data_IF_633305957637
#
_entry.id   IF_633305957637
#
_cell.length_a   1.000
_cell.length_b   1.000
_cell.length_c   1.000
_cell.angle_alpha   90.00
_cell.angle_beta   90.00
_cell.angle_gamma   90.00
#
_symmetry.space_group_name_H-M   'P 1'
#
loop_
_entity.id
_entity.type
_entity.pdbx_description
1 polymer ?
#
# COMPACT_ATOMS: atom_id res chain seq x y z
N UNK A 1 14.43 -11.62 11.51
CA UNK A 1 13.25 -11.92 10.68
C UNK A 1 13.23 -13.53 11.00
N UNK A 2 12.23 -14.61 11.30
CA UNK A 2 11.82 -16.09 11.21
C UNK A 2 12.07 -16.49 10.61
N UNK A 3 11.97 -17.70 9.89
CA UNK A 3 11.78 -18.43 8.78
C UNK A 3 10.44 -18.28 8.79
N UNK A 4 9.12 -18.27 9.59
CA UNK A 4 7.78 -18.21 9.01
C UNK A 4 7.78 -16.65 8.29
N UNK A 5 8.48 -15.85 8.72
CA UNK A 5 8.61 -14.28 8.14
C UNK A 5 9.07 -14.20 6.45
N UNK A 6 10.06 -14.78 6.55
CA UNK A 6 10.74 -15.55 5.28
C UNK A 6 9.72 -16.26 4.06
N UNK A 7 8.96 -17.22 4.78
CA UNK A 7 7.68 -17.72 4.20
C UNK A 7 6.44 -17.39 3.52
N UNK A 8 6.22 -15.82 4.40
CA UNK A 8 5.05 -15.34 4.39
C UNK A 8 5.25 -14.05 2.98
N UNK A 9 6.60 -13.56 3.63
CA UNK A 9 7.30 -12.48 2.12
C UNK A 9 7.79 -12.86 1.06
N UNK A 10 7.25 -14.09 0.99
CA UNK A 10 7.99 -15.25 -0.43
C UNK A 10 6.51 -15.39 -1.17
N UNK A 11 5.65 -15.68 -0.36
CA UNK A 11 3.95 -15.75 -0.76
C UNK A 11 3.93 -14.45 -1.74
N UNK A 12 4.19 -14.57 -3.13
CA UNK A 12 3.34 -13.22 -4.04
C UNK A 12 1.68 -13.26 -3.50
N UNK A 13 1.05 -11.99 -3.74
CA UNK A 13 -0.06 -12.28 -3.78
C UNK A 13 -0.90 -10.84 -4.60
N UNK A 14 0.10 -10.63 -5.97
CA UNK A 14 -0.57 -9.88 -6.76
C UNK A 14 0.08 -10.31 -8.22
N UNK A 15 -0.14 -10.08 -8.77
CA UNK A 15 0.26 -10.29 -11.12
C UNK A 15 -0.59 -11.83 -11.43
N UNK A 16 -0.52 -12.25 -11.98
CA UNK A 16 -1.31 -12.84 -12.85
C UNK A 16 -1.04 -14.23 -12.43
N UNK A 17 -0.56 -14.91 -11.76
CA UNK A 17 -0.43 -16.51 -11.16
C UNK A 17 -2.08 -16.44 -10.23
N UNK A 18 -1.81 -15.25 -8.94
CA UNK A 18 -2.55 -15.54 -8.00
C UNK A 18 -4.07 -14.79 -8.78
N UNK A 19 -4.14 -14.31 -9.36
CA UNK A 19 -5.36 -13.50 -10.28
C UNK A 19 -5.89 -14.73 -10.82
N UNK A 20 -5.04 -15.62 -11.59
CA UNK A 20 -5.80 -16.60 -12.37
C UNK A 20 -5.76 -17.79 -11.40
N UNK A 21 -5.57 -17.94 -10.63
CA UNK A 21 -6.31 -19.09 -9.38
C UNK A 21 -7.40 -18.44 -8.78
N UNK A 22 -7.33 -17.30 -8.28
CA UNK A 22 -8.58 -16.78 -7.48
C UNK A 22 -9.58 -16.59 -8.51
N UNK A 23 -9.60 -16.65 -9.39
CA UNK A 23 -10.58 -16.63 -11.27
C UNK A 23 -10.94 -17.94 -11.41
N UNK A 24 -10.45 -18.49 -11.23
CA UNK A 24 -10.63 -20.52 -11.66
C UNK A 24 -11.96 -20.55 -9.79
N UNK A 25 -11.17 -20.29 -9.39
CA UNK A 25 -11.58 -20.58 -7.51
C UNK A 25 -13.09 -20.48 -7.70
N UNK A 26 -13.34 -19.23 -8.39
CA UNK A 26 -14.37 -18.51 -8.02
C UNK A 26 -15.57 -18.95 -9.02
N UNK A 27 -14.59 -19.20 -10.06
CA UNK A 27 -16.07 -20.18 -11.24
C UNK A 27 -16.30 -21.49 -10.50
N UNK A 28 -15.50 -22.21 -9.61
CA UNK A 28 -15.97 -23.41 -9.44
C UNK A 28 -16.72 -22.90 -8.13
N UNK A 29 -16.84 -22.32 -7.35
CA UNK A 29 -17.82 -21.79 -6.39
C UNK A 29 -18.67 -21.27 -6.31
N UNK A 30 -18.97 -20.71 -7.92
CA UNK A 30 -20.30 -19.85 -8.45
C UNK A 30 -21.31 -21.47 -9.17
N UNK A 31 -20.22 -22.17 -9.73
CA UNK A 31 -21.05 -23.45 -10.65
C UNK A 31 -21.22 -24.70 -9.24
N UNK A 32 -20.73 -24.41 -8.24
CA UNK A 32 -21.35 -25.33 -6.94
C UNK A 32 -22.32 -24.64 -6.23
N UNK A 33 -22.11 -23.26 -5.96
CA UNK A 33 -23.80 -22.81 -5.62
C UNK A 33 -24.63 -23.38 -6.36
N UNK A 34 -24.58 -23.03 -8.33
CA UNK A 34 -25.74 -23.15 -8.30
C UNK A 34 -26.29 -24.86 -8.52
N UNK A 35 -24.72 -25.67 -8.25
CA UNK A 35 -25.45 -26.68 -8.21
C UNK A 35 -26.25 -27.85 -6.81
N UNK A 36 -25.55 -26.73 -5.88
CA UNK A 36 -26.68 -26.86 -4.48
C UNK A 36 -28.06 -26.32 -4.67
N UNK A 37 -27.76 -25.53 -4.95
CA UNK A 37 -29.40 -24.37 -5.89
C UNK A 37 -30.18 -25.54 -6.60
N UNK A 38 -30.08 -26.35 -7.40
CA UNK A 38 -30.60 -27.32 -8.19
C UNK A 38 -31.00 -28.66 -7.16
N UNK A 39 -29.70 -29.40 -6.72
CA UNK A 39 -29.71 -30.32 -5.96
C UNK A 39 -30.85 -30.16 -4.66
N UNK A 40 -30.78 -28.64 -4.26
CA UNK A 40 -31.93 -28.53 -3.30
C UNK A 40 -33.30 -28.85 -3.84
N UNK A 41 -33.45 -28.73 -5.10
CA UNK A 41 -34.83 -29.46 -5.58
C UNK A 41 -34.98 -30.76 -4.91
N UNK A 42 -36.65 -30.67 -4.53
CA UNK A 42 -37.48 -32.06 -4.61
C UNK A 42 -37.73 -32.14 -6.03
N UNK A 43 -37.42 -33.32 -6.61
CA UNK A 43 -37.57 -34.05 -7.96
C UNK A 43 -39.19 -33.44 -8.46
N UNK A 44 -40.30 -33.58 -7.23
CA UNK A 44 -41.80 -33.61 -7.36
C UNK A 44 -41.82 -32.08 -7.93
N UNK A 45 -41.08 -30.90 -7.57
CA UNK A 45 -41.63 -29.26 -7.35
C UNK A 45 -40.36 -28.57 -8.47
N UNK A 46 -40.02 -28.66 -10.12
CA UNK A 46 -39.01 -28.27 -10.11
C UNK A 46 -39.15 -26.64 -10.48
N UNK A 47 -40.32 -25.79 -10.87
CA UNK A 47 -40.64 -24.87 -10.90
C UNK A 47 -40.29 -23.62 -9.94
N UNK A 48 -40.84 -24.42 -8.52
CA UNK A 48 -40.44 -23.73 -7.19
C UNK A 48 -38.89 -23.25 -6.71
N UNK A 49 -38.28 -24.35 -7.04
CA UNK A 49 -36.69 -23.64 -6.97
C UNK A 49 -35.91 -23.06 -7.91
N UNK A 50 -36.61 -23.18 -9.10
CA UNK A 50 -35.82 -22.27 -10.16
C UNK A 50 -36.73 -21.01 -10.00
N UNK A 51 -37.29 -20.43 -9.65
CA UNK A 51 -38.00 -19.06 -9.21
C UNK A 51 -37.21 -18.65 -8.15
N UNK A 52 -36.83 -19.71 -7.30
CA UNK A 52 -35.99 -19.60 -5.90
C UNK A 52 -34.40 -18.94 -6.46
N UNK A 53 -34.02 -19.62 -6.99
CA UNK A 53 -32.42 -19.69 -7.95
C UNK A 53 -32.59 -17.98 -8.50
N UNK A 54 -33.67 -17.72 -9.34
CA UNK A 54 -34.10 -16.38 -9.88
C UNK A 54 -33.99 -15.50 -9.34
N UNK A 55 -35.10 -15.61 -7.75
CA UNK A 55 -35.10 -14.87 -6.88
C UNK A 55 -33.72 -14.31 -5.92
N UNK A 56 -32.96 -15.46 -6.10
CA UNK A 56 -31.93 -14.67 -5.17
C UNK A 56 -30.81 -14.52 -6.20
N UNK A 57 -30.56 -14.69 -7.33
CA UNK A 57 -30.08 -14.28 -8.26
C UNK A 57 -29.95 -12.79 -8.58
N UNK A 58 -31.26 -12.32 -8.86
CA UNK A 58 -32.36 -10.94 -8.83
C UNK A 58 -31.46 -10.14 -7.37
N UNK A 59 -32.05 -10.94 -6.24
CA UNK A 59 -31.30 -10.05 -4.96
C UNK A 59 -30.24 -10.12 -5.27
N UNK A 60 -29.20 -10.46 -5.38
CA UNK A 60 -27.77 -10.43 -5.66
C UNK A 60 -27.15 -8.97 -6.15
N UNK A 61 -27.76 -9.36 -7.33
CA UNK A 61 -27.88 -8.37 -8.56
C UNK A 61 -27.70 -7.33 -8.35
N UNK A 62 -29.30 -6.89 -7.57
CA UNK A 62 -29.89 -5.78 -6.99
C UNK A 62 -29.05 -4.72 -5.93
N UNK A 63 -28.73 -5.92 -4.83
CA UNK A 63 -27.71 -5.56 -3.64
C UNK A 63 -26.83 -5.27 -3.94
N UNK A 64 -25.67 -5.50 -5.30
CA UNK A 64 -24.74 -5.11 -5.95
C UNK A 64 -24.74 -4.03 -6.59
N UNK A 65 -25.40 -3.86 -7.41
CA UNK A 65 -25.90 -2.79 -8.08
C UNK A 65 -26.75 -1.51 -7.00
N UNK A 66 -26.92 -1.32 -5.80
CA UNK A 66 -26.99 -0.61 -4.94
C UNK A 66 -26.00 -0.43 -4.16
N UNK A 67 -24.66 -1.04 -3.65
CA UNK A 67 -23.57 -1.15 -3.12
C UNK A 67 -22.75 -0.42 -4.39
N UNK A 68 -22.85 -0.70 -5.46
CA UNK A 68 -22.27 0.33 -6.59
C UNK A 68 -22.29 1.28 -6.32
N UNK A 69 -23.79 1.78 -6.65
CA UNK A 69 -24.30 3.28 -6.06
C UNK A 69 -23.68 4.06 -4.66
N UNK A 70 -23.99 3.39 -4.51
CA UNK A 70 -23.39 4.08 -3.28
C UNK A 70 -21.99 3.94 -2.94
N UNK A 71 -21.28 3.41 -3.43
CA UNK A 71 -19.62 3.66 -3.18
C UNK A 71 -19.35 4.05 -4.07
N UNK A 72 -19.59 4.43 -5.51
CA UNK A 72 -19.12 4.62 -6.51
C UNK A 72 -19.43 6.08 -7.14
N UNK A 73 -20.97 6.08 -6.63
CA UNK A 73 -21.89 7.83 -7.24
C UNK A 73 -22.24 8.85 -5.77
N UNK A 74 -22.32 8.01 -4.53
CA UNK A 74 -22.61 8.46 -3.28
C UNK A 74 -21.23 9.10 -2.51
N UNK A 75 -21.08 7.81 -1.89
CA UNK A 75 -19.68 7.92 -0.98
C UNK A 75 -18.22 8.50 -1.65
N UNK A 76 -17.68 7.63 -2.73
CA UNK A 76 -16.86 8.14 -3.66
C UNK A 76 -15.45 8.00 -2.79
N UNK A 77 -14.97 6.96 -1.98
CA UNK A 77 -14.07 6.90 -1.10
C UNK A 77 -12.52 6.76 -2.33
N UNK A 78 -12.71 6.32 -3.17
CA UNK A 78 -11.80 6.25 -4.00
C UNK A 78 -12.12 7.17 -5.22
N UNK A 79 -11.46 7.77 -5.91
CA UNK A 79 -11.10 8.43 -7.16
C UNK A 79 -11.58 7.64 -8.59
N UNK A 80 -11.12 6.47 -8.17
CA UNK A 80 -11.45 5.53 -9.71
C UNK A 80 -12.17 4.18 -9.44
N UNK A 81 -13.20 4.11 -10.21
CA UNK A 81 -13.89 2.72 -10.60
C UNK A 81 -13.69 1.37 -10.28
N UNK A 82 -14.39 0.82 -9.37
CA UNK A 82 -13.88 -0.53 -9.33
C UNK A 82 -14.18 -1.44 -10.90
N UNK A 83 -13.35 -1.73 -11.52
CA UNK A 83 -13.68 -2.79 -12.50
C UNK A 83 -15.28 -3.72 -12.32
N UNK A 84 -15.86 -3.77 -13.70
CA UNK A 84 -17.30 -4.72 -13.64
C UNK A 84 -16.82 -5.69 -13.00
N UNK A 85 -16.06 -6.58 -13.18
CA UNK A 85 -15.68 -7.57 -13.29
C UNK A 85 -15.47 -7.93 -11.36
N UNK A 86 -15.00 -6.95 -10.80
CA UNK A 86 -14.97 -7.19 -9.26
C UNK A 86 -16.58 -7.45 -8.88
N UNK A 87 -17.38 -6.34 -9.61
CA UNK A 87 -18.66 -5.94 -9.31
C UNK A 87 -19.47 -7.21 -9.26
N UNK A 88 -19.53 -7.78 -10.17
CA UNK A 88 -19.69 -9.06 -11.09
C UNK A 88 -19.65 -10.49 -10.10
N UNK A 89 -18.18 -10.54 -9.55
CA UNK A 89 -17.89 -11.20 -8.22
C UNK A 89 -18.52 -11.05 -6.74
N UNK A 90 -18.85 -9.69 -6.47
CA UNK A 90 -19.10 -9.51 -5.19
C UNK A 90 -20.91 -9.99 -5.54
N UNK A 91 -21.28 -9.67 -6.44
CA UNK A 91 -22.85 -10.02 -6.62
C UNK A 91 -22.51 -11.54 -6.88
N UNK A 92 -22.03 -12.40 -7.67
CA UNK A 92 -22.33 -13.72 -7.61
C UNK A 92 -21.94 -14.21 -5.98
N UNK A 93 -21.19 -13.78 -4.95
CA UNK A 93 -20.80 -14.03 -3.64
C UNK A 93 -22.21 -13.53 -3.08
N UNK A 94 -22.72 -12.40 -2.83
CA UNK A 94 -23.83 -12.22 -2.55
C UNK A 94 -25.06 -13.32 -3.07
N UNK A 95 -25.28 -13.71 -3.90
CA UNK A 95 -26.47 -14.45 -4.86
C UNK A 95 -26.26 -15.78 -3.85
N UNK A 96 -24.63 -15.84 -3.83
CA UNK A 96 -24.57 -17.44 -3.34
C UNK A 96 -24.91 -17.66 -1.36
N UNK A 97 -24.77 -16.04 -0.91
CA UNK A 97 -25.03 -16.35 0.29
C UNK A 97 -27.10 -16.46 0.54
N UNK A 98 -27.26 -15.55 -0.57
CA UNK A 98 -29.15 -15.50 -0.21
C UNK A 98 -29.48 -17.00 -0.47
N UNK A 99 -28.72 -17.34 -1.29
CA UNK A 99 -28.89 -19.01 -1.98
C UNK A 99 -28.72 -20.35 -0.85
N UNK A 100 -27.98 -19.86 -0.13
CA UNK A 100 -27.14 -20.52 1.35
C UNK A 100 -28.45 -20.09 2.28
N UNK A 101 -29.07 -19.11 2.45
CA UNK A 101 -29.70 -18.58 3.96
C UNK A 101 -31.16 -19.03 2.77
N UNK A 102 -31.72 -19.25 1.99
CA UNK A 102 -32.73 -19.79 0.95
C UNK A 102 -33.12 -21.11 1.47
N UNK A 103 -31.25 -22.18 0.86
CA UNK A 103 -31.36 -23.91 1.51
C UNK A 103 -31.63 -24.16 2.85
N UNK A 104 -31.43 -23.13 3.66
CA UNK A 104 -31.45 -23.34 5.58
C UNK A 104 -32.83 -23.63 5.76
N UNK A 105 -33.62 -22.87 5.12
CA UNK A 105 -35.51 -23.05 5.29
C UNK A 105 -35.86 -23.61 5.24
N UNK A 106 -35.35 -25.00 5.04
CA UNK A 106 -36.40 -25.78 4.38
C UNK A 106 -36.55 -27.21 5.54
N UNK A 107 -37.88 -27.23 6.24
CA UNK A 107 -38.25 -27.97 6.57
C UNK A 107 -38.58 -29.78 6.30
N UNK A 108 -37.55 -29.86 4.77
CA UNK A 108 -38.24 -30.86 4.04
C UNK A 108 -36.61 -31.98 3.91
N UNK A 109 -35.54 -31.50 4.22
CA UNK A 109 -34.52 -32.61 4.63
C UNK A 109 -34.48 -33.85 5.31
N UNK A 110 -34.83 -35.26 5.07
CA UNK A 110 -35.25 -36.04 5.64
C UNK A 110 -33.85 -36.29 6.61
N UNK A 111 -32.99 -36.00 6.98
CA UNK A 111 -32.30 -36.06 8.23
C UNK A 111 -31.05 -34.92 8.51
N UNK A 112 -30.43 -34.68 9.45
CA UNK A 112 -30.35 -33.14 10.21
C UNK A 112 -29.32 -33.09 8.97
N UNK A 113 -28.28 -34.39 9.08
CA UNK A 113 -26.88 -35.15 8.22
C UNK A 113 -26.61 -33.96 6.89
N UNK A 114 -27.75 -34.15 6.27
CA UNK A 114 -28.03 -33.44 4.84
C UNK A 114 -28.08 -32.30 4.60
N UNK A 115 -28.59 -31.74 5.14
CA UNK A 115 -29.32 -30.10 5.83
C UNK A 115 -27.71 -29.49 5.87
N UNK A 116 -26.34 -30.04 7.08
CA UNK A 116 -25.62 -29.41 7.84
C UNK A 116 -24.45 -29.69 6.56
N UNK A 117 -24.78 -30.76 5.97
CA UNK A 117 -23.61 -30.46 4.29
C UNK A 117 -23.77 -29.35 3.74
N UNK A 118 -25.27 -29.04 3.21
CA UNK A 118 -24.88 -28.33 2.41
C UNK A 118 -25.28 -26.80 2.75
N UNK A 119 -25.47 -26.49 4.22
CA UNK A 119 -25.27 -25.77 4.71
C UNK A 119 -23.56 -25.15 4.75
N UNK A 120 -22.80 -26.24 4.90
CA UNK A 120 -21.15 -26.12 5.06
C UNK A 120 -20.69 -25.90 3.87
N UNK A 121 -20.72 -26.51 2.71
CA UNK A 121 -20.86 -26.46 1.66
C UNK A 121 -20.96 -24.89 0.75
N UNK A 122 -21.73 -24.55 1.11
CA UNK A 122 -22.85 -22.99 0.67
C UNK A 122 -21.83 -22.07 1.49
N UNK A 123 -21.37 -22.67 2.99
CA UNK A 123 -20.86 -21.46 3.44
C UNK A 123 -19.18 -21.14 2.89
N UNK A 124 -18.99 -22.57 2.75
CA UNK A 124 -17.66 -22.70 2.14
C UNK A 124 -16.97 -21.69 0.72
N UNK A 125 -18.21 -22.06 -0.01
CA UNK A 125 -18.75 -21.45 -1.65
C UNK A 125 -18.39 -19.69 -0.98
N UNK A 126 -18.96 -19.38 -0.29
CA UNK A 126 -19.34 -18.12 0.11
C UNK A 126 -17.56 -17.57 0.51
N UNK A 127 -17.31 -17.98 1.34
CA UNK A 127 -15.96 -17.61 1.75
C UNK A 127 -15.33 -17.50 0.40
N UNK A 128 -14.91 -18.74 0.05
CA UNK A 128 -14.10 -18.75 -1.35
C UNK A 128 -14.53 -17.39 -2.15
N UNK A 129 -15.65 -16.78 -2.74
CA UNK A 129 -16.40 -15.83 -3.10
C UNK A 129 -15.47 -14.84 -2.73
N UNK A 130 -15.58 -14.44 -1.64
CA UNK A 130 -15.31 -13.47 -0.67
C UNK A 130 -13.84 -13.26 -0.90
N UNK A 131 -13.22 -13.85 -0.52
CA UNK A 131 -11.60 -14.24 -0.54
C UNK A 131 -11.23 -14.00 -2.25
N UNK A 132 -11.68 -14.53 -3.10
CA UNK A 132 -11.12 -14.53 -4.34
C UNK A 132 -11.39 -13.03 -5.01
N UNK A 133 -12.61 -12.30 -4.32
CA UNK A 133 -13.15 -11.15 -5.08
C UNK A 133 -12.09 -10.19 -4.24
N UNK A 134 -11.50 -10.32 -2.76
CA UNK A 134 -10.74 -9.25 -2.00
C UNK A 134 -8.91 -9.90 -2.73
N UNK A 135 -8.83 -10.90 -3.19
CA UNK A 135 -7.55 -11.63 -4.08
C UNK A 135 -7.51 -10.59 -5.63
N UNK A 136 -8.82 -10.54 -6.22
CA UNK A 136 -8.43 -9.81 -7.21
C UNK A 136 -8.24 -8.59 -7.06
N UNK A 137 -9.24 -7.73 -6.41
CA UNK A 137 -8.77 -6.25 -5.68
C UNK A 137 -7.41 -6.06 -5.64
N UNK A 138 -6.83 -6.95 -4.68
CA UNK A 138 -5.31 -6.62 -4.94
C UNK A 138 -4.93 -7.13 -5.74
N UNK A 139 -4.99 -8.04 -6.83
CA UNK A 139 -4.22 -7.85 -7.99
C UNK A 139 -4.31 -6.85 -8.72
N UNK A 140 -5.46 -5.88 -8.48
CA UNK A 140 -5.60 -4.36 -9.17
C UNK A 140 -4.72 -3.44 -8.75
N UNK A 141 -5.06 -3.30 -7.03
CA UNK A 141 -4.06 -2.18 -6.84
C UNK A 141 -3.08 -2.52 -6.05
N UNK A 142 -2.68 -3.77 -5.59
CA UNK A 142 -1.36 -4.10 -5.09
C UNK A 142 -0.62 -3.89 -4.10
N UNK A 143 -1.99 -3.76 -3.03
CA UNK A 143 -2.35 -2.89 -1.67
C UNK A 143 -1.25 -3.80 -0.65
N UNK A 144 -1.83 -5.58 -1.01
CA UNK A 144 -0.96 -6.40 -0.21
C UNK A 144 0.20 -7.02 -1.46
N UNK A 145 1.32 -6.70 -1.64
CA UNK A 145 2.06 -7.95 -3.00
C UNK A 145 2.52 -8.85 -2.22
N UNK A 146 2.70 -9.63 -0.99
CA UNK A 146 2.96 -10.75 -0.31
C UNK A 146 2.07 -11.13 0.84
N UNK A 147 2.08 -12.17 1.35
CA UNK A 147 1.12 -13.03 2.52
C UNK A 147 2.24 -11.49 3.56
N UNK A 148 3.13 -11.67 3.65
CA UNK A 148 4.14 -10.63 5.15
C UNK A 148 2.92 -9.60 5.18
N UNK A 149 3.21 -8.67 3.80
CA UNK A 149 2.33 -7.59 4.14
C UNK A 149 0.62 -7.43 4.66
N UNK A 150 -0.06 -8.57 4.44
CA UNK A 150 -1.84 -9.11 4.50
C UNK A 150 -1.16 -9.14 6.52
N UNK A 151 -0.20 -9.76 6.64
CA UNK A 151 -0.11 -9.74 7.81
C UNK A 151 0.32 -8.65 9.05
N UNK A 152 1.25 -7.83 8.44
CA UNK A 152 2.23 -6.54 8.61
C UNK A 152 3.26 -7.41 9.14
N UNK A 153 3.81 -8.31 9.09
CA UNK A 153 5.15 -8.90 8.71
C UNK A 153 5.78 -8.31 7.50
N UNK A 154 7.03 -7.61 7.86
CA UNK A 154 7.83 -6.65 6.99
C UNK A 154 9.34 -7.13 6.27
N UNK A 155 8.86 -7.12 4.88
CA UNK A 155 10.10 -8.16 3.96
C UNK A 155 11.01 -7.06 3.96
N UNK A 156 11.47 -6.36 5.17
CA UNK A 156 12.95 -5.29 4.77
C UNK A 156 13.20 -5.31 6.32
N UNK A 157 14.48 -4.94 6.36
CA UNK A 157 15.19 -4.73 7.88
C UNK A 157 14.30 -3.39 8.15
N UNK A 158 14.53 -3.39 9.96
CA UNK A 158 13.92 -2.59 10.89
C UNK A 158 15.17 -2.14 11.73
N UNK A 159 15.35 -1.58 11.77
CA UNK A 159 15.74 -0.67 13.53
C UNK A 159 15.74 0.25 14.23
N UNK A 160 15.77 0.10 15.65
CA UNK A 160 15.30 1.13 16.46
C UNK A 160 15.66 2.74 16.11
N UNK A 161 15.18 3.55 15.92
CA UNK A 161 15.77 5.08 15.77
C UNK A 161 16.77 5.88 16.01
N UNK A 162 17.18 5.34 17.72
CA UNK A 162 18.16 5.54 18.67
C UNK A 162 19.23 5.04 18.02
N UNK A 163 19.26 3.87 17.79
CA UNK A 163 20.32 2.87 17.51
C UNK A 163 20.65 3.53 15.79
N UNK A 164 19.84 3.11 14.91
CA UNK A 164 20.32 3.72 12.83
C UNK A 164 20.19 5.29 12.80
N UNK A 165 19.86 6.22 13.75
CA UNK A 165 20.28 7.59 13.67
C UNK A 165 21.40 8.04 14.30
N UNK A 166 22.00 7.18 15.39
CA UNK A 166 23.48 7.22 16.17
C UNK A 166 24.42 8.31 15.23
N UNK A 167 25.04 9.62 15.67
CA UNK A 167 26.15 9.93 14.76
C UNK A 167 27.17 9.14 14.53
N UNK A 168 27.83 9.24 13.79
CA UNK A 168 28.99 8.55 13.07
C UNK A 168 30.32 9.97 13.29
N UNK A 169 31.30 9.41 13.62
CA UNK A 169 32.81 10.35 13.93
C UNK A 169 33.28 10.80 12.78
N UNK A 170 33.42 10.34 12.14
CA UNK A 170 33.67 10.82 10.18
C UNK A 170 32.49 10.62 9.30
N UNK A 171 32.50 11.68 8.29
CA UNK A 171 31.55 11.93 7.19
C UNK A 171 32.59 12.18 6.34
N UNK A 172 32.11 11.87 4.72
CA UNK A 172 32.80 12.48 3.97
C UNK A 172 31.76 12.94 2.97
N UNK A 173 32.00 14.04 2.09
CA UNK A 173 30.76 14.39 1.37
C UNK A 173 31.56 15.03 -0.39
N UNK A 174 30.94 14.19 -1.45
CA UNK A 174 31.44 14.69 -2.65
C UNK A 174 31.92 15.98 -2.56
N UNK A 175 32.60 16.71 -3.53
CA UNK A 175 33.04 17.73 -4.16
C UNK A 175 31.87 18.14 -5.25
N UNK A 176 31.72 19.28 -5.49
CA UNK A 176 31.37 19.69 -6.98
C UNK A 176 31.61 18.64 -8.42
N UNK A 177 30.75 17.94 -8.69
CA UNK A 177 31.14 17.19 -9.78
C UNK A 177 31.65 16.11 -9.70
N UNK A 178 31.86 15.70 -8.62
CA UNK A 178 32.62 14.35 -7.77
C UNK A 178 30.96 13.28 -7.43
N UNK A 179 31.60 12.39 -8.03
CA UNK A 179 30.35 10.85 -7.35
C UNK A 179 30.42 10.93 -5.97
N UNK A 180 30.09 10.53 -5.40
CA UNK A 180 30.04 9.59 -3.99
C UNK A 180 31.23 8.58 -3.56
N UNK A 181 31.58 7.64 -4.86
CA UNK A 181 32.51 6.56 -4.78
C UNK A 181 33.60 7.29 -5.30
N UNK A 182 33.72 8.38 -5.95
CA UNK A 182 34.70 9.07 -6.43
C UNK A 182 35.68 9.67 -4.36
N UNK A 183 34.55 10.44 -3.86
CA UNK A 183 35.36 10.85 -2.64
C UNK A 183 35.78 9.73 -1.72
N UNK A 184 35.06 9.10 -1.66
CA UNK A 184 35.18 7.93 -0.78
C UNK A 184 37.29 7.32 -1.12
N UNK A 185 37.50 6.93 0.24
CA UNK A 185 38.88 6.24 0.62
C UNK A 185 38.92 4.63 -0.71
N UNK A 186 40.00 4.75 -1.39
CA UNK A 186 40.06 3.10 -2.04
C UNK A 186 39.80 1.85 -1.05
N UNK A 187 39.81 2.35 0.15
CA UNK A 187 39.70 1.14 0.88
C UNK A 187 38.19 1.26 1.67
N UNK A 188 37.29 2.07 1.37
CA UNK A 188 36.21 2.25 1.55
C UNK A 188 35.35 0.60 1.31
N UNK A 189 34.67 0.33 2.34
CA UNK A 189 33.65 -0.53 2.00
C UNK A 189 32.51 -0.44 2.73
N UNK A 190 31.26 -1.11 2.16
CA UNK A 190 29.91 -1.21 3.26
C UNK A 190 30.34 -1.90 4.57
N UNK A 191 29.34 -1.86 5.56
CA UNK A 191 29.55 -2.66 6.71
C UNK A 191 29.48 -4.08 6.33
N UNK A 192 29.84 -5.01 7.16
CA UNK A 192 29.76 -6.22 7.82
C UNK A 192 29.67 -6.97 8.96
N UNK A 193 29.26 -8.02 9.21
CA UNK A 193 29.31 -8.22 10.52
C UNK A 193 28.06 -8.23 11.07
N UNK A 194 27.76 -7.67 12.18
CA UNK A 194 27.02 -7.39 12.95
C UNK A 194 26.12 -5.88 12.53
N UNK A 195 26.65 -5.34 11.92
CA UNK A 195 26.07 -4.57 10.87
C UNK A 195 24.84 -4.74 9.90
N UNK A 196 23.80 -3.54 9.38
CA UNK A 196 23.28 -4.47 8.58
C UNK A 196 23.99 -4.03 7.07
N UNK A 197 23.72 -4.86 6.37
CA UNK A 197 24.10 -5.66 4.91
C UNK A 197 23.61 -5.26 4.26
N UNK A 198 21.89 -5.44 4.65
CA UNK A 198 21.15 -4.03 3.37
C UNK A 198 20.60 -3.00 4.17
N UNK A 199 19.87 -2.51 2.89
CA UNK A 199 19.34 -0.88 4.15
C UNK A 199 17.81 -1.26 5.26
N UNK A 200 18.16 -0.88 5.98
CA UNK A 200 17.10 -0.39 7.12
C UNK A 200 15.80 0.47 6.83
N UNK A 201 14.76 0.46 7.67
CA UNK A 201 13.73 1.05 7.52
C UNK A 201 13.74 1.45 9.24
N UNK A 202 13.17 2.78 10.01
CA UNK A 202 13.01 3.36 10.84
C UNK A 202 11.94 4.15 10.92
N UNK A 203 10.90 4.33 12.37
CA UNK A 203 9.68 4.90 12.38
C UNK A 203 9.80 6.36 13.00
N UNK A 204 10.12 7.18 12.63
CA UNK A 204 10.46 8.30 13.24
C UNK A 204 9.20 9.21 13.31
N UNK A 205 8.98 10.45 14.59
CA UNK A 205 8.48 11.28 14.83
C UNK A 205 8.91 12.44 14.58
N UNK A 206 8.61 13.23 12.73
CA UNK A 206 9.29 14.76 12.28
C UNK A 206 7.88 15.78 13.45
N UNK A 207 8.23 16.23 14.09
CA UNK A 207 7.42 17.43 15.16
C UNK A 207 7.18 18.29 13.58
N UNK A 208 6.04 19.20 13.90
CA UNK A 208 5.31 20.37 13.25
C UNK A 208 5.79 21.30 13.95
N UNK A 209 6.74 21.77 14.38
CA UNK A 209 7.17 22.97 15.18
C UNK A 209 7.00 24.39 15.27
N UNK A 210 7.58 24.50 13.57
CA UNK A 210 6.96 25.85 12.73
C UNK A 210 5.36 25.60 12.21
N UNK A 211 5.03 24.65 11.69
CA UNK A 211 4.07 24.17 10.82
C UNK A 211 2.77 23.84 11.81
N UNK A 212 2.74 23.66 12.97
CA UNK A 212 1.85 23.33 13.86
C UNK A 212 1.29 21.84 12.89
N UNK A 213 1.63 21.28 11.95
CA UNK A 213 0.73 20.55 11.38
C UNK A 213 1.10 19.25 12.39
N UNK A 214 0.02 18.35 12.19
CA UNK A 214 -0.09 17.12 13.28
C UNK A 214 0.09 15.95 12.42
N UNK A 215 1.67 15.82 11.83
CA UNK A 215 1.84 14.65 10.98
C UNK A 215 1.93 13.60 12.27
N UNK A 216 1.49 11.95 10.97
CA UNK A 216 1.41 10.87 11.21
C UNK A 216 2.98 10.15 11.42
N UNK A 217 3.62 9.08 12.16
CA UNK A 217 4.85 8.88 12.27
C UNK A 217 5.58 8.50 10.67
N UNK A 218 6.34 9.05 10.41
CA UNK A 218 7.42 9.12 8.81
C UNK A 218 8.03 7.97 8.62
N UNK A 219 8.47 7.37 7.72
CA UNK A 219 8.97 6.45 7.41
C UNK A 219 10.79 7.14 6.99
N UNK A 220 11.81 6.45 7.66
CA UNK A 220 13.35 6.87 7.00
C UNK A 220 13.70 5.45 6.42
N UNK A 221 13.86 5.34 5.14
CA UNK A 221 15.18 3.97 4.52
C UNK A 221 16.75 4.51 5.06
N UNK A 222 17.34 3.94 5.09
CA UNK A 222 19.13 4.11 5.57
C UNK A 222 19.72 3.05 4.49
N UNK A 223 20.12 3.18 3.48
CA UNK A 223 20.80 2.04 2.98
C UNK A 223 22.10 1.78 3.58
N UNK A 224 22.68 0.58 3.16
CA UNK A 224 24.40 -0.53 4.17
C UNK A 224 25.37 1.20 3.90
N UNK A 225 25.43 1.76 3.15
CA UNK A 225 26.30 2.77 3.26
C UNK A 225 26.32 4.18 4.35
N UNK A 226 25.25 4.06 4.36
CA UNK A 226 24.54 4.98 5.93
C UNK A 226 25.16 4.08 7.36
N UNK A 227 25.72 2.88 7.47
CA UNK A 227 26.42 2.43 8.48
C UNK A 227 27.69 2.40 8.15
N UNK A 228 28.58 2.77 7.40
CA UNK A 228 29.93 2.66 6.78
C UNK A 228 30.69 3.72 8.03
N UNK A 229 32.13 3.57 7.93
CA UNK A 229 33.10 4.24 8.53
C UNK A 229 34.35 4.64 7.36
N UNK A 230 34.45 5.84 7.45
CA UNK A 230 33.92 7.24 7.55
C UNK A 230 32.45 7.00 6.59
N UNK A 231 31.02 7.71 7.32
CA UNK A 231 30.09 8.03 6.71
C UNK A 231 29.82 8.93 5.20
N UNK A 232 29.63 8.25 3.61
CA UNK A 232 29.15 9.19 3.30
C UNK A 232 27.90 10.12 3.51
N UNK A 233 28.36 11.33 2.95
CA UNK A 233 26.78 12.39 2.71
C UNK A 233 26.26 11.99 2.41
N UNK A 234 24.97 11.48 1.98
CA UNK A 234 24.09 10.56 1.17
C UNK A 234 23.39 11.50 0.49
N UNK A 235 22.96 11.74 -0.86
CA UNK A 235 21.72 12.43 -1.12
C UNK A 235 20.19 12.43 -0.23
N UNK A 236 19.40 13.10 -0.61
CA UNK A 236 18.30 12.94 0.54
C UNK A 236 17.22 13.25 -0.67
N UNK A 237 16.18 11.95 -0.48
CA UNK A 237 14.54 11.84 -1.21
C UNK A 237 13.38 12.15 0.03
N UNK A 238 13.24 13.15 -0.32
CA UNK A 238 11.86 13.30 0.26
C UNK A 238 10.83 12.70 -0.35
N UNK A 239 9.87 12.05 0.53
CA UNK A 239 8.97 10.99 -0.16
C UNK A 239 7.37 11.28 0.54
N UNK A 240 6.62 11.28 -0.35
CA UNK A 240 5.09 11.09 -0.05
C UNK A 240 3.82 10.42 -0.65
N UNK A 241 2.94 10.14 0.48
CA UNK A 241 2.10 8.93 -0.20
C UNK A 241 0.84 9.94 -0.80
N UNK A 242 -0.05 9.03 -1.33
CA UNK A 242 -1.00 9.55 -1.88
C UNK A 242 -2.11 9.68 -0.83
N UNK A 243 -3.84 10.03 -1.24
CA UNK A 243 -4.68 10.09 -0.79
C UNK A 243 -5.69 8.70 -1.51
N UNK A 244 -6.40 8.53 -1.10
CA UNK A 244 -6.28 7.89 1.00
C UNK A 244 -4.62 6.92 0.99
N UNK A 245 -3.87 7.45 2.19
CA UNK A 245 -2.45 6.95 2.27
C UNK A 245 -2.27 6.96 3.67
N UNK A 246 -0.72 6.53 3.66
CA UNK A 246 0.06 6.69 4.94
C UNK A 246 1.38 6.78 4.30
N UNK A 247 2.74 6.79 5.13
CA UNK A 247 4.09 6.90 5.23
C UNK A 247 4.05 5.40 4.52
N UNK A 248 3.65 4.49 5.60
CA UNK A 248 3.85 3.37 5.18
C UNK A 248 3.27 2.70 3.92
N UNK A 249 2.48 3.69 3.39
CA UNK A 249 2.36 2.17 1.55
C UNK A 249 3.59 2.82 0.64
N UNK A 250 4.48 3.93 1.24
CA UNK A 250 6.29 3.47 0.76
C UNK A 250 6.71 2.47 0.60
N UNK A 251 6.31 1.63 2.00
CA UNK A 251 7.13 0.47 2.63
C UNK A 251 6.29 -0.75 2.41
N UNK A 252 5.14 -0.48 2.36
CA UNK A 252 4.59 -1.88 1.54
C UNK A 252 4.01 -1.95 -0.03
N UNK A 253 3.36 -1.15 -0.34
CA UNK A 253 2.72 -1.20 -1.86
C UNK A 253 3.75 -0.76 -2.66
N UNK A 254 4.32 0.38 -2.43
CA UNK A 254 5.60 1.19 -2.86
C UNK A 254 6.74 0.65 -3.19
N UNK A 255 6.84 -0.80 -2.37
CA UNK A 255 7.93 -1.63 -1.84
C UNK A 255 9.19 -0.77 -1.97
N UNK A 256 9.44 0.34 -1.89
CA UNK A 256 10.41 1.22 -2.16
C UNK A 256 12.01 0.67 -0.93
N UNK A 257 11.84 -0.13 -0.12
CA UNK A 257 13.16 -0.83 0.83
C UNK A 257 13.73 -1.45 -0.54
N UNK A 258 12.57 -2.80 -1.20
CA UNK A 258 13.34 -3.58 -2.19
C UNK A 258 13.83 -2.56 -3.44
N UNK A 259 13.26 -1.69 -3.74
CA UNK A 259 14.09 -0.85 -5.13
C UNK A 259 14.87 -0.35 -4.59
N UNK A 260 15.23 0.20 -3.26
CA UNK A 260 16.69 0.80 -3.10
C UNK A 260 17.20 -0.32 -2.36
N UNK A 261 17.12 -1.36 -1.79
CA UNK A 261 17.89 -2.07 -1.71
C UNK A 261 18.69 -2.91 -3.01
N UNK A 262 17.99 -3.29 -4.12
CA UNK A 262 18.22 -3.48 -4.88
C UNK A 262 19.57 -2.30 -5.96
N UNK A 263 19.11 -0.96 -6.08
CA UNK A 263 19.98 -0.02 -6.04
C UNK A 263 21.03 0.10 -5.43
N UNK A 264 20.83 -0.17 -3.88
CA UNK A 264 21.94 -0.05 -3.29
C UNK A 264 23.44 -1.39 -3.49
N UNK A 265 22.59 -2.58 -4.09
CA UNK A 265 23.30 -3.49 -4.20
C UNK A 265 24.16 -3.16 -5.40
N UNK A 266 23.53 -2.89 -6.49
CA UNK A 266 24.46 -2.29 -7.78
C UNK A 266 25.33 -1.05 -7.83
N UNK A 267 25.19 -0.45 -6.60
CA UNK A 267 26.11 0.54 -6.19
C UNK A 267 26.51 0.70 -5.05
N UNK A 268 27.55 -0.86 -4.86
CA UNK A 268 28.53 -0.60 -3.24
C UNK A 268 28.13 -0.28 -1.85
N UNK A 269 26.17 -1.07 -2.30
CA UNK A 269 25.48 -0.36 -0.48
C UNK A 269 25.33 1.28 -0.53
N UNK A 270 25.75 1.96 -1.75
CA UNK A 270 25.44 3.34 -1.82
C UNK A 270 23.88 3.83 -2.37
N UNK A 271 22.63 4.36 -1.96
CA UNK A 271 21.62 4.88 -2.33
C UNK A 271 21.56 6.28 -1.60
N UNK A 272 20.09 6.62 -1.97
CA UNK A 272 19.55 7.67 -1.44
C UNK A 272 19.18 7.27 -0.02
N UNK A 273 19.19 8.34 1.31
CA UNK A 273 18.39 8.52 2.15
C UNK A 273 17.00 8.68 1.93
N UNK A 274 15.85 8.00 2.15
CA UNK A 274 14.22 8.24 1.42
C UNK A 274 13.63 8.69 2.97
N UNK A 275 13.26 9.93 3.43
CA UNK A 275 12.42 10.07 4.05
C UNK A 275 11.00 10.18 3.46
N UNK A 276 10.09 9.34 3.89
CA UNK A 276 8.38 9.37 4.04
C UNK A 276 8.08 10.18 4.72
N UNK A 277 7.38 11.56 4.65
CA UNK A 277 6.75 12.55 5.31
C UNK A 277 5.31 11.93 5.27
N UNK A 278 4.62 12.54 6.40
CA UNK A 278 2.77 12.70 6.38
C UNK A 278 2.65 14.23 5.44
N UNK A 279 1.98 14.17 4.31
CA UNK A 279 1.26 15.83 3.76
C UNK A 279 -0.04 16.00 4.42
N UNK A 280 -0.62 14.94 4.54
CA UNK A 280 -2.28 14.82 4.89
C UNK A 280 -2.84 14.65 6.42
N UNK A 281 -1.98 13.90 7.19
CA UNK A 281 -2.64 13.86 8.83
C UNK A 281 -3.51 13.27 8.96
N UNK A 282 -3.84 12.24 7.75
CA UNK A 282 -5.17 11.23 8.28
C UNK A 282 -5.42 10.66 7.03
N UNK A 283 -5.76 9.53 7.26
CA UNK A 283 -5.75 8.80 6.12
C UNK A 283 -7.12 9.47 4.79
N UNK A 284 -7.78 10.25 4.86
CA UNK A 284 -8.42 10.69 3.93
C UNK A 284 -8.31 12.07 3.84
N UNK A 285 -7.38 12.76 4.84
CA UNK A 285 -6.87 14.50 4.52
C UNK A 285 -6.53 14.20 2.96
N UNK A 286 -6.77 15.86 2.75
CA UNK A 286 -6.44 16.33 1.49
C UNK A 286 -6.14 17.95 2.00
N UNK A 287 -4.88 18.09 1.75
CA UNK A 287 -4.12 19.66 2.27
C UNK A 287 -4.27 20.24 1.01
N UNK A 288 -4.34 19.82 -0.30
CA UNK A 288 -3.95 20.51 -1.14
C UNK A 288 -2.58 20.74 -1.31
N UNK A 289 -1.45 20.40 -0.19
CA UNK A 289 0.01 20.30 0.17
C UNK A 289 -0.16 22.08 -0.45
N UNK A 290 -0.88 22.86 0.47
CA UNK A 290 -0.88 24.15 0.78
C UNK A 290 -0.96 24.99 2.06
N UNK A 291 -0.59 25.49 2.77
CA UNK A 291 -0.34 26.07 3.65
C UNK A 291 -1.92 26.53 3.38
N UNK A 292 -3.25 25.95 4.17
CA UNK A 292 -4.92 26.24 4.48
C UNK A 292 -5.36 25.90 5.68
N UNK A 293 -6.47 26.27 5.80
CA UNK A 293 -8.03 25.69 7.20
C UNK A 293 -7.65 24.60 7.25
N UNK A 294 -6.79 23.49 6.33
CA UNK A 294 -6.84 22.09 6.06
C UNK A 294 -5.29 21.77 7.21
N UNK A 295 -4.57 22.45 6.77
CA UNK A 295 -3.72 22.10 7.49
C UNK A 295 -2.09 22.86 6.78
N UNK A 296 -1.22 23.16 7.19
CA UNK A 296 -0.19 23.49 7.13
C UNK A 296 0.98 22.98 6.24
N UNK A 297 0.61 22.01 5.37
CA UNK A 297 1.55 21.41 4.43
C UNK A 297 2.61 21.67 4.08
N UNK A 298 2.85 22.36 3.54
CA UNK A 298 3.57 23.55 2.56
C UNK A 298 5.04 23.69 3.96
N UNK A 299 4.83 24.66 4.94
CA UNK A 299 5.48 24.67 5.98
C UNK A 299 6.17 23.47 6.28
N UNK A 300 5.29 22.39 6.42
CA UNK A 300 5.20 21.24 7.29
C UNK A 300 7.18 20.44 6.01
N UNK A 301 6.52 20.55 4.96
CA UNK A 301 7.40 19.87 3.97
C UNK A 301 8.81 20.68 3.50
N UNK A 302 8.26 22.13 3.35
CA UNK A 302 9.32 22.52 3.91
C UNK A 302 10.84 23.57 4.51
N UNK A 303 9.62 23.68 5.81
CA UNK A 303 10.62 23.50 6.74
C UNK A 303 11.01 22.53 8.24
N UNK A 304 9.73 22.54 8.44
CA UNK A 304 10.03 21.24 9.33
C UNK A 304 10.50 20.08 9.53
N UNK A 305 10.48 19.45 8.27
CA UNK A 305 11.22 18.18 7.56
C UNK A 305 12.44 18.66 7.56
N UNK A 306 13.05 19.51 6.42
CA UNK A 306 14.33 19.78 6.35
C UNK A 306 15.00 19.95 7.11
N UNK A 307 14.28 20.70 8.42
CA UNK A 307 15.86 21.24 9.89
C UNK A 307 15.52 19.81 10.92
N UNK A 308 14.16 19.25 10.62
CA UNK A 308 14.36 17.58 11.21
C UNK A 308 15.37 16.61 10.67
N UNK A 309 15.50 16.72 8.97
CA UNK A 309 16.73 16.07 8.60
C UNK A 309 18.08 16.10 9.10
N UNK A 310 18.11 17.89 9.13
CA UNK A 310 19.61 18.16 9.03
C UNK A 310 20.02 18.38 10.34
N UNK A 311 19.34 17.82 11.51
CA UNK A 311 19.12 17.72 12.75
C UNK A 311 20.03 16.43 13.20
N UNK A 312 18.61 15.80 12.29
CA UNK A 312 19.09 13.89 13.21
C UNK A 312 19.72 12.81 11.94
N UNK A 313 20.40 13.42 10.48
CA UNK A 313 20.64 12.45 9.86
C UNK A 313 22.10 12.96 9.62
N UNK A 314 23.14 12.58 9.38
CA UNK A 314 24.40 13.03 8.92
C UNK A 314 24.38 12.27 6.94
N UNK A 315 23.30 13.39 6.53
CA UNK A 315 22.91 13.05 4.63
C UNK A 315 24.03 14.67 4.45
N UNK A 316 23.79 14.49 3.21
CA UNK A 316 23.62 15.76 2.33
C UNK A 316 23.40 17.15 2.87
N UNK A 317 24.02 18.10 3.01
CA UNK A 317 23.44 19.27 3.57
C UNK A 317 23.29 19.85 1.73
N UNK A 318 24.23 19.66 0.99
CA UNK A 318 23.73 20.01 -0.80
C UNK A 318 22.45 19.82 -1.07
N UNK A 319 21.33 20.98 -0.88
CA UNK A 319 19.91 20.69 -2.04
C UNK A 319 20.37 20.64 -3.10
N UNK A 320 20.93 20.61 -4.04
CA UNK A 320 21.23 19.93 -5.08
C UNK A 320 21.40 18.36 -5.45
N UNK A 321 21.50 17.73 -4.19
CA UNK A 321 21.60 16.35 -4.33
C UNK A 321 20.19 15.98 -2.79
N UNK A 322 19.31 17.02 -3.28
CA UNK A 322 18.14 16.63 -2.60
C UNK A 322 16.91 16.51 -3.76
N UNK A 323 16.27 15.66 -3.60
CA UNK A 323 14.67 15.49 -4.66
C UNK A 323 13.55 14.95 -3.89
N UNK A 324 12.57 15.73 -4.22
CA UNK A 324 11.10 15.36 -3.72
C UNK A 324 10.03 14.77 -4.56
N UNK A 325 9.69 13.71 -3.95
CA UNK A 325 8.70 12.47 -4.26
C UNK A 325 7.50 11.82 -4.16
N UNK A 326 6.43 11.71 -4.87
CA UNK A 326 5.49 11.25 -4.57
C UNK A 326 4.57 10.77 -5.49
N UNK A 327 3.85 9.78 -4.77
CA UNK A 327 2.38 8.98 -5.89
C UNK A 327 1.15 9.85 -5.55
N UNK A 328 0.50 10.22 -6.69
CA UNK A 328 -0.94 10.53 -6.83
C UNK A 328 -1.17 11.82 -6.17
N UNK A 329 -1.82 12.40 -4.85
CA UNK A 329 -1.79 13.18 -4.15
C UNK A 329 0.15 14.00 -3.70
N UNK A 330 0.60 13.03 -2.97
CA UNK A 330 1.91 13.32 -2.95
C UNK A 330 2.57 13.63 -4.57
N UNK A 331 2.07 12.92 -5.38
CA UNK A 331 3.06 13.17 -6.75
C UNK A 331 2.32 14.70 -6.76
N UNK A 332 1.45 15.69 -6.81
CA UNK A 332 0.87 16.85 -6.91
C UNK A 332 1.82 17.81 -6.00
N UNK A 333 1.90 17.20 -4.67
CA UNK A 333 2.64 17.88 -3.75
C UNK A 333 4.24 17.74 -4.27
N UNK A 334 4.95 17.02 -4.75
CA UNK A 334 6.35 16.69 -5.25
C UNK A 334 6.52 17.73 -6.51
N UNK A 335 5.17 18.03 -7.73
CA UNK A 335 5.28 19.18 -8.26
C UNK A 335 5.29 20.65 -7.82
N UNK A 336 4.26 20.80 -6.67
CA UNK A 336 4.13 22.20 -5.86
C UNK A 336 5.77 22.23 -5.55
N UNK A 337 5.59 21.42 -4.70
CA UNK A 337 6.94 22.07 -3.78
C UNK A 337 8.56 22.56 -4.63
N UNK A 338 8.80 21.43 -5.76
CA UNK A 338 9.60 21.53 -6.41
C UNK A 338 9.67 22.88 -7.41
N UNK A 339 8.30 23.48 -7.82
CA UNK A 339 8.19 24.56 -8.37
C UNK A 339 7.95 26.06 -7.18
N UNK A 340 7.89 25.60 -6.30
CA UNK A 340 7.69 26.74 -4.94
C UNK A 340 8.78 26.89 -4.09
N UNK A 341 9.62 25.94 -3.98
CA UNK A 341 10.66 25.61 -2.91
C UNK A 341 12.42 24.93 -3.89
N UNK A 342 12.83 25.91 -5.05
CA UNK A 342 13.59 24.75 -5.97
C UNK A 342 14.66 25.05 -5.50
N UNK A 343 15.34 25.80 -4.67
CA UNK A 343 16.79 26.31 -3.95
C UNK A 343 16.76 24.71 -2.56
N UNK A 344 15.54 24.35 -2.55
CA UNK A 344 15.27 22.77 -1.36
C UNK A 344 15.04 21.61 -1.93
N UNK A 345 13.68 22.23 -3.37
CA UNK A 345 13.80 20.44 -3.95
C UNK A 345 13.86 21.00 -5.31
N UNK A 346 15.40 21.08 -6.10
CA UNK A 346 15.64 21.08 -7.28
C UNK A 346 15.37 20.06 -8.17
N UNK A 347 15.20 18.93 -7.95
CA UNK A 347 14.64 17.70 -8.45
C UNK A 347 13.54 16.90 -8.16
N UNK A 348 12.72 16.79 -8.88
CA UNK A 348 11.35 15.71 -8.22
C UNK A 348 10.64 14.87 -9.17
N UNK A 349 10.10 13.78 -8.66
CA UNK A 349 9.56 12.45 -9.61
C UNK A 349 8.00 13.06 -8.65
N UNK A 350 7.29 12.99 -10.20
CA UNK A 350 5.74 13.11 -9.61
C UNK A 350 5.10 11.62 -10.19
N UNK A 351 4.97 10.94 -9.41
CA UNK A 351 4.03 9.64 -9.85
C UNK A 351 2.59 9.52 -10.06
N UNK A 352 1.91 9.48 -11.24
CA UNK A 352 0.17 9.63 -11.61
C UNK A 352 -0.07 11.19 -10.46
N UNK A 353 0.52 12.16 -10.59
CA UNK A 353 -0.34 13.49 -10.30
C UNK A 353 -1.26 13.84 -10.66
N UNK A 354 -2.19 14.74 -9.81
CA UNK A 354 -3.34 15.55 -10.41
C UNK A 354 -2.96 16.47 -11.40
N UNK A 355 -3.81 16.52 -12.29
CA UNK A 355 -3.59 17.76 -13.34
C UNK A 355 -3.42 19.07 -12.90
N UNK A 356 -4.53 19.35 -11.96
CA UNK A 356 -4.56 20.68 -11.01
C UNK A 356 -4.79 20.21 -9.85
N UNK A 357 -3.94 20.47 -8.84
CA UNK A 357 -4.88 20.96 -7.37
C UNK A 357 -5.86 20.90 -7.34
N UNK A 358 -6.97 20.03 -6.73
CA UNK A 358 -8.37 20.31 -6.60
C UNK A 358 -8.92 19.18 -5.93
N UNK A 359 -10.14 19.95 -5.08
CA UNK A 359 -10.98 18.87 -3.78
C UNK A 359 -12.60 18.50 -4.39
N UNK A 360 -11.95 19.20 -5.91
CA UNK A 360 -13.53 18.54 -6.85
C UNK A 360 -14.65 19.73 -6.87
N UNK A 361 -14.09 21.22 -6.21
CA UNK A 361 -14.63 21.82 -6.87
C UNK A 361 -14.02 23.16 -7.70
N UNK A 362 -14.51 23.73 -8.46
CA UNK A 362 -14.06 24.77 -9.57
C UNK A 362 -14.63 26.20 -8.63
N UNK A 363 -13.77 27.05 -7.45
CA UNK A 363 -14.37 27.62 -7.18
C UNK A 363 -14.65 29.09 -8.74
#
# INVERSE_FOLDING_TARGET
MTWIDHLLTAVSLDGAVPAGVAGIAMIIAALALVALATFAHSPARPRRGLLRALAAVTIGAVLTMIARIVVEDVWKPYPDVLPLATWAVIGCGVAGIALAVAAVGRRGARTRKKMALRSLGAVVCGVILVIGSAALVNVQFAAYPNAGALFGVDGFDTEDPATALAPRDKTVAAGPGETIAQALPADWSTPSGERPTEGVVTDVAIPGALSHFPARTAKVYLPPAYFAEPRPELPVVVAMAGEPGSPEDWTTSLQMPQVMNSFAADNNGIAPIVVVADPIADRLGNTLCVDSPRGNADTYLSQDVPNWIDKNLQASTDHSQWAVAGYSFGGTCAVQLALAHPELYPNFLAMSPQQEPTIGTRA
#
